data_IF_532977025272
#
_entry.id   IF_532977025272
#
_cell.length_a   1.000
_cell.length_b   1.000
_cell.length_c   1.000
_cell.angle_alpha   90.00
_cell.angle_beta   90.00
_cell.angle_gamma   90.00
#
_symmetry.space_group_name_H-M   'P 1'
#
loop_
_entity.id
_entity.type
_entity.pdbx_description
1 polymer ?
#
# COMPACT_ATOMS: atom_id res chain seq x y z
N UNK A 1 -6.30 4.79 -13.43
CA UNK A 1 -6.25 5.55 -14.82
C UNK A 1 -6.96 6.23 -15.45
N UNK A 2 -6.36 7.05 -16.54
CA UNK A 2 -8.01 7.79 -17.21
C UNK A 2 -8.90 6.84 -18.48
N UNK A 3 -10.13 6.38 -18.28
CA UNK A 3 -10.59 5.37 -19.36
C UNK A 3 -9.95 5.60 -21.04
N UNK A 4 -9.96 6.40 -21.39
CA UNK A 4 -9.13 7.00 -22.67
C UNK A 4 -7.60 6.25 -22.39
N UNK A 5 -6.81 6.23 -21.82
CA UNK A 5 -5.53 5.38 -22.45
C UNK A 5 -5.96 3.92 -21.60
N UNK A 6 -6.89 3.11 -21.38
CA UNK A 6 -6.91 1.91 -21.19
C UNK A 6 -7.11 1.21 -22.38
N UNK A 7 -7.15 1.42 -23.41
CA UNK A 7 -7.36 0.30 -24.65
C UNK A 7 -5.77 0.45 -24.64
N UNK A 8 -4.95 1.53 -24.79
CA UNK A 8 -3.31 1.63 -24.94
C UNK A 8 -2.61 0.64 -23.85
N UNK A 9 -2.64 0.96 -22.80
CA UNK A 9 -2.56 0.13 -21.77
C UNK A 9 -2.75 -1.44 -21.58
N UNK A 10 -3.96 -1.62 -22.47
CA UNK A 10 -4.28 -3.31 -22.51
C UNK A 10 -2.87 -3.36 -23.08
N UNK A 11 -2.98 -3.04 -24.77
CA UNK A 11 -2.20 -2.70 -26.01
C UNK A 11 -0.72 -3.28 -25.53
N UNK A 12 -0.02 -2.36 -24.31
CA UNK A 12 1.38 -2.81 -24.23
C UNK A 12 1.28 -3.80 -23.55
N UNK A 13 0.58 -3.78 -22.01
CA UNK A 13 0.48 -5.12 -21.81
C UNK A 13 0.93 -6.77 -22.84
N UNK A 14 -0.03 -6.54 -23.67
CA UNK A 14 0.03 -7.56 -24.49
C UNK A 14 1.09 -7.64 -25.28
N UNK A 15 1.73 -6.80 -25.79
CA UNK A 15 2.41 -6.81 -26.92
C UNK A 15 4.05 -7.12 -25.69
N UNK A 16 4.21 -6.72 -24.33
CA UNK A 16 5.19 -7.35 -23.52
C UNK A 16 5.17 -8.74 -22.97
N UNK A 17 4.02 -9.32 -23.45
CA UNK A 17 3.61 -10.89 -23.07
C UNK A 17 4.29 -11.23 -24.45
N UNK A 18 3.67 -11.14 -25.27
CA UNK A 18 4.04 -11.60 -26.21
C UNK A 18 5.68 -11.53 -26.69
N UNK A 19 6.78 -10.52 -26.19
CA UNK A 19 7.82 -10.30 -26.19
C UNK A 19 8.72 -11.27 -25.66
N UNK A 20 7.88 -11.39 -24.06
CA UNK A 20 8.65 -12.65 -22.91
C UNK A 20 7.96 -13.60 -23.68
N UNK A 21 7.06 -14.33 -24.67
CA UNK A 21 7.05 -15.41 -25.29
C UNK A 21 5.86 -15.84 -24.52
N UNK A 22 5.00 -15.07 -23.37
CA UNK A 22 3.66 -15.65 -22.40
C UNK A 22 2.68 -15.85 -23.57
N UNK A 23 2.03 -16.87 -23.62
CA UNK A 23 1.09 -17.11 -25.41
C UNK A 23 -0.29 -16.02 -24.08
N UNK A 24 -0.67 -14.68 -23.99
CA UNK A 24 -1.67 -14.33 -24.14
C UNK A 24 -3.18 -14.15 -25.18
N UNK A 25 -3.71 -14.24 -25.06
CA UNK A 25 -5.11 -14.01 -25.99
C UNK A 25 -5.72 -12.96 -25.91
N UNK A 26 -6.07 -12.72 -24.06
CA UNK A 26 -6.94 -12.21 -23.73
C UNK A 26 -6.37 -11.28 -22.38
N UNK A 27 -7.08 -10.16 -21.85
CA UNK A 27 -6.58 -9.56 -21.12
C UNK A 27 -8.48 -9.05 -20.00
N UNK A 28 -8.28 -9.18 -19.05
CA UNK A 28 -9.29 -9.16 -17.98
C UNK A 28 -8.82 -8.38 -17.08
N UNK A 29 -9.70 -7.10 -17.08
CA UNK A 29 -9.12 -6.25 -16.19
C UNK A 29 -9.51 -6.79 -14.81
N UNK A 30 -8.68 -6.47 -13.51
CA UNK A 30 -9.35 -6.98 -12.31
C UNK A 30 -9.29 -5.78 -11.10
N UNK A 31 -8.52 -4.50 -11.50
CA UNK A 31 -8.69 -3.27 -10.47
C UNK A 31 -8.05 -2.30 -12.20
N UNK A 32 -9.19 -1.30 -11.16
CA UNK A 32 -8.54 0.67 -12.24
C UNK A 32 -8.72 1.43 -11.27
N UNK A 33 -7.51 1.16 -10.73
CA UNK A 33 -7.80 2.55 -9.55
C UNK A 33 -6.49 3.47 -10.15
N UNK A 34 -5.37 3.45 -8.90
CA UNK A 34 -3.75 3.88 -9.30
C UNK A 34 -3.76 3.64 -10.40
N UNK A 35 -3.53 1.80 -10.77
CA UNK A 35 -3.04 1.39 -11.50
C UNK A 35 -3.60 0.32 -12.42
N UNK A 36 -4.02 0.07 -13.49
CA UNK A 36 -4.76 -0.84 -14.03
C UNK A 36 -3.95 -2.43 -13.74
N UNK A 37 -4.92 -2.83 -13.24
CA UNK A 37 -4.14 -4.70 -13.06
C UNK A 37 -5.44 -5.60 -14.12
N UNK A 38 -4.67 -6.26 -14.65
CA UNK A 38 -4.72 -7.25 -16.14
C UNK A 38 -4.30 -8.43 -15.57
N UNK A 39 -5.54 -9.45 -15.69
CA UNK A 39 -4.92 -11.09 -15.95
C UNK A 39 -4.95 -11.57 -17.75
N UNK A 40 -3.95 -11.79 -17.43
CA UNK A 40 -3.52 -12.42 -18.97
C UNK A 40 -3.88 -13.84 -19.36
N UNK A 41 -4.95 -14.03 -20.33
CA UNK A 41 -5.19 -15.48 -20.60
C UNK A 41 -5.01 -16.19 -21.83
N UNK A 42 -4.93 -17.12 -21.86
CA UNK A 42 -4.62 -18.23 -21.21
C UNK A 42 -3.31 -18.97 -20.02
N UNK A 43 -2.57 -17.79 -20.21
CA UNK A 43 -1.15 -18.13 -19.39
C UNK A 43 -1.34 -17.36 -18.11
N UNK A 44 -2.42 -17.23 -17.46
CA UNK A 44 -2.58 -16.35 -16.09
C UNK A 44 -1.21 -16.15 -15.49
N UNK A 45 -1.22 -15.10 -16.16
CA UNK A 45 -0.57 -14.23 -15.41
C UNK A 45 -0.86 -12.85 -15.00
N UNK A 46 -0.83 -12.13 -14.04
CA UNK A 46 -1.03 -10.76 -13.58
C UNK A 46 -0.26 -10.01 -14.12
N UNK A 47 -0.54 -8.79 -14.61
CA UNK A 47 -0.07 -7.83 -15.08
C UNK A 47 0.03 -6.30 -14.22
N UNK A 48 0.74 -5.41 -13.86
CA UNK A 48 0.54 -3.91 -13.34
C UNK A 48 0.97 -2.95 -14.41
N UNK A 49 -0.16 -2.05 -14.83
CA UNK A 49 0.27 -1.24 -15.53
C UNK A 49 -0.24 0.32 -15.37
N UNK A 50 1.11 1.29 -15.06
CA UNK A 50 1.15 2.35 -14.54
C UNK A 50 1.53 3.38 -16.07
N UNK A 51 1.31 4.38 -15.92
CA UNK A 51 2.26 5.39 -16.93
C UNK A 51 3.64 5.34 -16.51
N UNK A 52 4.20 5.86 -17.00
CA UNK A 52 5.87 5.69 -17.05
C UNK A 52 6.57 7.15 -16.05
N UNK A 53 7.36 6.85 -14.99
CA UNK A 53 7.65 7.94 -13.89
C UNK A 53 7.56 7.32 -12.81
N UNK A 54 6.77 6.68 -12.12
CA UNK A 54 6.41 5.76 -11.19
C UNK A 54 7.92 5.11 -10.81
N UNK A 55 8.86 5.72 -9.99
CA UNK A 55 10.16 5.42 -9.94
C UNK A 55 10.26 3.67 -8.78
N UNK A 56 8.89 3.92 -8.14
CA UNK A 56 8.66 3.01 -6.98
C UNK A 56 8.50 1.65 -7.68
N UNK A 57 7.63 1.15 -8.73
CA UNK A 57 7.54 -0.03 -9.42
C UNK A 57 9.12 -1.13 -9.41
N UNK A 58 10.09 -0.59 -9.67
CA UNK A 58 11.21 -1.09 -10.01
C UNK A 58 11.08 -2.09 -8.55
N UNK A 59 11.62 -0.67 -7.41
CA UNK A 59 11.73 -1.49 -5.73
C UNK A 59 10.64 -1.92 -5.29
N UNK A 60 9.34 -2.41 -5.93
CA UNK A 60 8.28 -3.16 -5.75
C UNK A 60 8.93 -4.53 -6.01
N UNK A 61 8.72 -4.51 -7.58
CA UNK A 61 9.71 -5.88 -8.13
C UNK A 61 10.95 -6.77 -7.43
N UNK A 62 11.63 -5.84 -6.96
CA UNK A 62 12.59 -6.20 -6.53
C UNK A 62 12.26 -6.54 -4.84
N UNK A 63 11.75 -5.97 -4.06
CA UNK A 63 11.76 -6.12 -2.38
C UNK A 63 10.80 -7.64 -2.36
N UNK A 64 9.73 -7.67 -3.37
CA UNK A 64 9.00 -8.62 -3.94
C UNK A 64 9.47 -9.99 -3.92
N UNK A 65 10.62 -9.91 -4.74
CA UNK A 65 11.26 -11.34 -5.45
C UNK A 65 12.24 -11.55 -4.46
N UNK A 66 12.66 -10.79 -3.79
CA UNK A 66 13.93 -10.85 -2.41
C UNK A 66 12.80 -11.74 -1.25
N UNK A 67 11.62 -11.06 -1.02
CA UNK A 67 11.02 -11.79 -0.27
C UNK A 67 10.07 -13.65 -0.66
N UNK A 68 10.07 -13.44 -1.47
CA UNK A 68 9.90 -14.52 -2.50
C UNK A 68 10.53 -15.63 -1.74
N UNK A 69 11.99 -15.39 -2.75
CA UNK A 69 13.66 -15.95 -2.34
C UNK A 69 13.62 -16.51 -1.04
N UNK A 70 13.10 -16.00 0.30
CA UNK A 70 13.17 -16.33 1.57
C UNK A 70 11.67 -16.87 1.92
N UNK A 71 10.82 -16.89 0.82
CA UNK A 71 9.67 -17.82 1.40
C UNK A 71 8.23 -16.90 2.32
N UNK A 72 8.38 -15.91 2.18
CA UNK A 72 7.54 -14.64 2.88
C UNK A 72 6.24 -15.06 2.27
N UNK A 73 4.96 -14.40 2.46
CA UNK A 73 3.69 -14.84 2.56
C UNK A 73 3.54 -13.49 1.11
N UNK A 74 3.95 -13.36 0.21
CA UNK A 74 4.04 -12.38 -0.25
C UNK A 74 3.36 -12.81 -1.79
N UNK A 75 2.77 -11.67 -2.49
CA UNK A 75 2.45 -12.15 -4.08
C UNK A 75 4.21 -11.95 -4.52
N UNK A 76 4.21 -13.30 -5.27
CA UNK A 76 5.99 -13.40 -6.09
C UNK A 76 5.37 -12.82 -7.50
N UNK A 77 6.49 -12.00 -8.23
CA UNK A 77 6.91 -11.65 -9.58
C UNK A 77 6.51 -13.20 -10.64
N UNK A 78 6.39 -12.85 -11.63
CA UNK A 78 5.99 -14.28 -12.55
C UNK A 78 7.16 -14.59 -12.80
N UNK A 79 7.46 -16.20 -12.35
CA UNK A 79 8.52 -17.01 -12.64
C UNK A 79 9.35 -17.02 -13.67
N UNK A 80 8.33 -17.41 -14.78
CA UNK A 80 8.64 -17.27 -16.21
C UNK A 80 9.66 -16.30 -16.99
N UNK A 81 9.66 -15.54 -16.32
CA UNK A 81 10.55 -14.03 -17.05
C UNK A 81 11.31 -13.63 -15.89
N UNK A 82 12.30 -12.57 -16.11
CA UNK A 82 13.24 -11.88 -15.71
C UNK A 82 12.16 -11.15 -14.58
N UNK A 83 12.14 -10.90 -13.18
CA UNK A 83 11.68 -10.26 -12.17
C UNK A 83 12.17 -8.32 -12.89
N UNK A 84 11.35 -7.99 -13.67
CA UNK A 84 11.57 -6.58 -13.76
C UNK A 84 10.46 -5.71 -14.53
N UNK A 85 10.85 -4.26 -14.08
CA UNK A 85 9.84 -3.29 -14.81
C UNK A 85 9.73 -3.32 -16.58
N UNK A 86 9.51 -3.54 -17.24
CA UNK A 86 9.18 -3.69 -18.87
C UNK A 86 8.20 -2.05 -19.22
N UNK A 87 9.14 -1.21 -20.11
CA UNK A 87 8.44 -0.33 -20.78
C UNK A 87 8.06 -0.22 -21.99
N UNK A 88 6.69 -0.19 -22.44
CA UNK A 88 6.23 -0.03 -23.73
C UNK A 88 5.03 0.95 -23.82
N UNK A 89 4.91 2.43 -24.97
CA UNK A 89 4.55 2.92 -25.27
C UNK A 89 3.34 3.82 -24.68
N UNK A 90 4.95 4.46 -23.40
CA UNK A 90 4.18 5.25 -22.53
C UNK A 90 4.28 4.78 -21.34
N UNK A 91 3.76 3.31 -20.44
CA UNK A 91 3.68 2.40 -19.85
C UNK A 91 4.87 1.82 -19.27
N UNK A 92 4.74 1.62 -18.10
CA UNK A 92 5.47 0.50 -17.56
C UNK A 92 4.81 -0.23 -16.79
N UNK A 93 5.54 -1.91 -16.95
CA UNK A 93 4.68 -2.75 -16.94
C UNK A 93 5.53 -3.88 -16.06
N UNK A 94 4.88 -4.36 -14.59
CA UNK A 94 5.36 -5.65 -14.04
C UNK A 94 4.05 -6.50 -14.13
N UNK A 95 5.03 -7.98 -13.86
CA UNK A 95 4.24 -8.66 -14.09
C UNK A 95 4.39 -10.07 -13.17
N UNK A 96 3.17 -10.47 -12.47
CA UNK A 96 3.29 -11.07 -11.06
C UNK A 96 2.38 -12.47 -11.31
N UNK A 97 2.62 -13.51 -10.31
CA UNK A 97 2.27 -14.75 -10.34
C UNK A 97 0.49 -14.63 -10.12
N UNK A 98 -0.31 -15.08 -10.43
CA UNK A 98 -2.11 -15.23 -10.54
C UNK A 98 -2.32 -16.05 -9.77
N UNK A 99 -2.44 -15.35 -8.36
CA UNK A 99 -3.19 -16.28 -7.01
C UNK A 99 -4.93 -16.58 -7.51
N UNK A 100 -5.23 -17.78 -7.78
CA UNK A 100 -6.68 -17.98 -7.40
C UNK A 100 -7.02 -17.49 -5.91
N UNK A 101 -8.02 -16.50 -6.27
CA UNK A 101 -8.61 -16.33 -4.46
C UNK A 101 -9.63 -17.58 -4.02
N UNK A 102 -8.94 -17.56 -2.60
CA UNK A 102 -10.30 -18.45 -1.63
C UNK A 102 -11.53 -18.29 -1.55
N UNK A 103 -12.36 -18.94 -2.23
CA UNK A 103 -13.44 -19.21 -1.49
C UNK A 103 -13.86 -18.63 -0.37
N UNK A 104 -14.31 -17.60 0.06
CA UNK A 104 -15.02 -17.00 0.95
C UNK A 104 -15.05 -17.33 2.59
N UNK A 105 -12.85 -17.64 2.47
CA UNK A 105 -12.56 -17.66 4.11
C UNK A 105 -12.81 -16.43 4.26
N UNK A 106 -13.06 -15.75 5.39
CA UNK A 106 -12.67 -14.53 6.11
C UNK A 106 -11.46 -14.80 6.38
N UNK A 107 -10.14 -13.68 6.27
CA UNK A 107 -8.96 -13.93 7.23
C UNK A 107 -9.07 -13.88 8.67
N UNK A 108 -8.66 -14.72 9.33
CA UNK A 108 -8.59 -14.66 10.60
C UNK A 108 -7.52 -13.61 11.31
N UNK A 109 -7.97 -12.98 12.30
CA UNK A 109 -6.96 -11.87 13.25
C UNK A 109 -5.74 -12.93 13.34
N UNK A 110 -5.37 -14.10 13.72
CA UNK A 110 -4.84 -14.75 14.33
C UNK A 110 -3.46 -15.23 12.87
N UNK A 111 -4.60 -15.27 12.20
CA UNK A 111 -3.73 -15.80 10.34
C UNK A 111 -3.16 -14.40 9.83
N UNK A 112 -3.84 -13.19 9.79
CA UNK A 112 -3.27 -12.02 9.18
C UNK A 112 -1.71 -11.57 10.33
N UNK A 113 -2.14 -11.67 11.66
CA UNK A 113 -1.03 -11.45 12.62
C UNK A 113 0.29 -12.33 12.19
N UNK A 114 -0.37 -13.41 12.50
CA UNK A 114 1.14 -14.15 12.30
C UNK A 114 1.49 -14.20 10.72
N UNK A 115 1.08 -13.88 9.95
CA UNK A 115 1.54 -13.63 8.06
C UNK A 115 2.49 -12.26 8.56
N UNK A 116 1.68 -11.53 8.74
CA UNK A 116 2.78 -10.21 9.09
C UNK A 116 3.63 -10.18 10.25
N UNK A 117 4.17 -11.21 11.27
CA UNK A 117 4.82 -11.62 12.01
C UNK A 117 5.88 -11.92 10.74
N UNK A 118 6.02 -12.93 10.23
CA UNK A 118 6.20 -13.77 9.21
C UNK A 118 6.79 -12.73 8.24
N UNK A 119 6.63 -12.01 7.81
CA UNK A 119 6.68 -10.64 6.68
C UNK A 119 8.09 -9.39 7.32
N UNK A 120 7.33 -9.00 8.60
CA UNK A 120 8.27 -8.44 8.92
C UNK A 120 10.01 -9.16 9.34
N UNK A 121 9.86 -10.16 10.20
CA UNK A 121 10.81 -11.06 10.11
C UNK A 121 11.84 -11.34 8.95
N UNK A 122 11.14 -11.45 7.93
CA UNK A 122 11.85 -11.20 6.64
C UNK A 122 12.69 -10.08 6.39
N UNK A 123 11.32 -9.45 6.48
CA UNK A 123 12.14 -8.19 5.86
C UNK A 123 13.07 -7.48 6.88
N UNK A 124 13.22 -7.42 7.92
CA UNK A 124 14.37 -7.39 8.97
C UNK A 124 15.68 -7.61 7.84
N UNK A 125 15.87 -9.02 7.20
CA UNK A 125 17.00 -9.56 6.73
C UNK A 125 17.24 -8.68 5.30
N UNK A 126 16.78 -8.12 4.71
CA UNK A 126 16.31 -7.12 3.40
C UNK A 126 17.18 -5.67 3.80
N UNK A 127 18.13 -5.44 3.00
CA UNK A 127 18.50 -4.04 3.05
C UNK A 127 18.21 -3.78 1.87
N UNK A 128 17.57 -2.50 1.58
CA UNK A 128 16.96 -1.37 0.52
C UNK A 128 16.59 -0.46 1.37
N UNK A 129 16.95 0.69 0.23
CA UNK A 129 16.84 1.95 0.13
C UNK A 129 15.40 2.24 0.27
N UNK A 130 14.88 2.76 1.42
CA UNK A 130 13.26 3.14 1.89
C UNK A 130 13.45 4.43 2.39
N UNK A 131 12.53 5.18 1.96
CA UNK A 131 12.22 6.18 2.62
C UNK A 131 12.03 5.83 4.34
N UNK A 132 11.88 6.98 4.86
CA UNK A 132 11.46 7.16 6.93
C UNK A 132 10.00 7.33 6.51
N UNK A 133 9.48 6.18 7.13
CA UNK A 133 7.23 7.17 7.61
C UNK A 133 7.43 8.54 7.72
N UNK A 134 8.07 8.69 8.91
CA UNK A 134 8.41 10.53 8.68
C UNK A 134 8.52 11.34 7.87
N UNK A 135 9.08 10.99 6.79
CA UNK A 135 8.74 11.65 5.76
C UNK A 135 7.76 11.94 4.99
N UNK A 136 6.16 10.68 5.41
CA UNK A 136 4.99 10.98 4.85
C UNK A 136 4.47 11.98 5.93
N UNK A 137 4.79 12.08 6.88
CA UNK A 137 3.97 12.86 7.96
C UNK A 137 4.21 14.49 7.87
N UNK A 138 5.72 14.51 7.28
CA UNK A 138 6.37 15.69 7.09
C UNK A 138 5.42 16.07 5.45
N UNK A 139 5.60 15.20 4.68
CA UNK A 139 5.16 15.60 3.53
C UNK A 139 3.31 15.96 3.95
N UNK A 140 2.43 15.34 4.68
CA UNK A 140 1.12 15.80 4.96
C UNK A 140 1.68 16.76 5.58
N UNK A 141 2.13 17.51 6.44
CA UNK A 141 2.27 18.93 7.61
C UNK A 141 2.61 19.60 6.33
N UNK A 142 3.13 19.59 4.72
CA UNK A 142 3.45 20.36 3.79
C UNK A 142 1.77 20.18 3.07
N UNK A 143 1.53 19.50 2.70
CA UNK A 143 -0.33 19.34 2.30
C UNK A 143 -0.58 20.10 2.80
N UNK A 144 -1.31 19.90 4.07
CA UNK A 144 -2.28 20.50 4.88
C UNK A 144 -1.63 22.31 4.93
N UNK A 145 -0.79 22.40 5.18
CA UNK A 145 0.10 24.17 4.88
C UNK A 145 -0.35 24.61 4.14
N UNK A 146 -0.64 24.13 2.42
CA UNK A 146 -0.10 24.49 1.43
C UNK A 146 -1.97 24.67 1.04
N UNK A 147 -2.30 26.09 0.99
CA UNK A 147 -3.99 26.20 0.67
C UNK A 147 -4.03 26.17 -1.30
N UNK A 148 -2.80 26.07 -1.81
CA UNK A 148 -2.91 25.44 -3.54
C UNK A 148 -3.10 24.24 -3.52
N UNK A 149 -2.41 23.10 -2.19
CA UNK A 149 -2.91 21.70 -2.76
C UNK A 149 -3.91 21.54 -1.93
N UNK A 150 -4.35 22.08 -1.05
CA UNK A 150 -5.86 21.61 -0.17
C UNK A 150 -6.43 23.00 -0.01
N UNK A 151 -7.24 23.30 -1.20
CA UNK A 151 -8.04 24.74 -1.39
C UNK A 151 -9.41 24.87 -0.43
N UNK A 152 -9.83 23.85 -0.61
CA UNK A 152 -11.41 23.68 0.29
C UNK A 152 -11.19 23.01 1.96
N UNK A 153 -10.21 22.61 2.11
CA UNK A 153 -9.78 22.16 3.62
C UNK A 153 -9.90 23.34 4.57
N UNK A 154 -10.74 23.49 5.53
CA UNK A 154 -11.04 24.69 6.26
C UNK A 154 -10.09 24.69 7.36
N UNK A 155 -9.79 26.05 7.60
CA UNK A 155 -9.02 26.62 8.38
C UNK A 155 -8.25 25.96 9.75
N UNK A 156 -9.53 26.06 10.61
CA UNK A 156 -9.62 25.20 11.60
C UNK A 156 -9.00 23.60 11.65
N UNK A 157 -9.36 23.07 10.62
CA UNK A 157 -9.41 21.73 10.02
C UNK A 157 -7.22 21.70 9.97
N UNK A 158 -7.33 22.79 9.01
CA UNK A 158 -5.48 22.89 9.17
C UNK A 158 -4.72 22.88 10.39
N UNK A 159 -5.59 23.57 11.42
CA UNK A 159 -4.58 23.90 12.34
C UNK A 159 -4.73 22.54 13.74
N UNK A 160 -5.50 21.56 13.14
CA UNK A 160 -6.25 20.60 13.86
C UNK A 160 -5.13 19.19 13.52
N UNK A 161 -4.74 19.48 11.89
CA UNK A 161 -4.07 18.91 11.68
C UNK A 161 -1.91 18.89 12.09
N UNK A 162 -2.17 20.26 11.70
CA UNK A 162 -0.45 20.72 12.20
C UNK A 162 -0.58 20.59 13.97
N UNK A 163 -1.68 20.84 14.63
CA UNK A 163 -1.16 20.68 16.00
C UNK A 163 -1.47 19.30 16.18
N UNK A 164 -2.22 17.93 15.85
CA UNK A 164 -2.16 16.63 15.97
C UNK A 164 -0.74 16.04 15.50
N UNK A 165 -0.73 16.38 14.17
CA UNK A 165 0.46 15.40 13.96
C UNK A 165 1.92 16.02 14.26
N UNK A 166 2.47 16.97 14.65
CA UNK A 166 3.02 17.50 15.68
C UNK A 166 3.22 17.34 16.93
N UNK A 167 2.39 17.03 17.78
CA UNK A 167 2.23 16.14 19.04
C UNK A 167 2.72 14.30 18.76
N UNK A 168 1.89 14.00 17.43
CA UNK A 168 2.28 12.51 17.40
C UNK A 168 3.54 12.45 17.24
N UNK A 169 4.02 13.15 16.08
CA UNK A 169 5.52 12.76 15.68
C UNK A 169 6.55 12.94 16.96
N UNK A 170 6.17 14.08 17.57
CA UNK A 170 7.12 14.12 18.82
C UNK A 170 7.18 12.97 20.01
N UNK A 171 5.36 12.22 20.09
CA UNK A 171 5.29 11.16 20.68
C UNK A 171 6.18 9.88 20.29
N UNK A 172 6.13 9.16 19.32
CA UNK A 172 6.21 8.22 18.75
C UNK A 172 8.15 8.54 18.44
N UNK A 173 8.33 9.59 17.98
CA UNK A 173 10.21 9.91 18.45
C UNK A 173 10.72 9.68 20.01
N UNK A 174 9.81 10.13 20.69
CA UNK A 174 10.48 10.41 21.86
C UNK A 174 10.49 8.67 22.63
N UNK A 175 9.98 7.81 22.08
CA UNK A 175 9.50 6.53 22.24
C UNK A 175 10.73 5.40 21.85
N UNK A 176 11.21 5.98 21.20
CA UNK A 176 12.68 5.43 20.84
C UNK A 176 12.87 3.63 20.61
N UNK A 177 11.29 3.72 19.42
CA UNK A 177 10.97 2.35 19.24
C UNK A 177 11.94 1.71 18.07
N UNK A 178 12.28 0.27 18.01
CA UNK A 178 13.39 -0.29 17.40
C UNK A 178 12.47 -0.30 15.47
N UNK A 179 13.07 0.37 14.80
CA UNK A 179 13.01 0.70 12.98
C UNK A 179 13.60 -0.55 12.32
N UNK A 180 12.91 -0.75 11.33
CA UNK A 180 13.49 -1.86 10.40
C UNK A 180 12.37 -1.14 8.74
N UNK A 181 12.65 -2.54 7.95
CA UNK A 181 11.79 -2.11 6.40
C UNK A 181 10.17 -2.35 7.11
N UNK A 182 9.30 -1.65 6.55
CA UNK A 182 8.06 -2.08 6.58
C UNK A 182 7.23 -2.40 5.02
N UNK A 183 6.35 -3.12 5.14
CA UNK A 183 4.99 -2.88 3.87
C UNK A 183 4.76 -1.65 3.62
N UNK A 184 4.43 -0.84 4.51
CA UNK A 184 3.96 0.65 5.20
C UNK A 184 2.60 0.62 4.81
N UNK A 185 1.74 0.11 4.26
CA UNK A 185 0.36 0.01 3.35
C UNK A 185 -0.21 -1.36 4.04
N UNK A 186 -0.42 -2.62 4.72
CA UNK A 186 -0.65 -3.70 4.92
C UNK A 186 -2.12 -4.02 5.47
N UNK A 187 -3.11 -2.86 4.57
CA UNK A 187 -4.49 -3.29 4.85
C UNK A 187 -4.64 -4.28 3.96
N UNK A 188 -6.15 -4.50 4.95
CA UNK A 188 -6.82 -5.92 3.96
C UNK A 188 -7.43 -5.57 2.42
N UNK A 189 -6.86 -4.58 1.59
CA UNK A 189 -6.84 -4.67 0.31
C UNK A 189 -6.05 -5.17 -0.05
N UNK A 190 -4.15 -4.85 0.35
CA UNK A 190 -3.02 -4.89 -0.09
C UNK A 190 -2.79 -6.91 0.61
N UNK A 191 -4.13 -7.20 1.13
CA UNK A 191 -3.60 -8.56 1.16
C UNK A 191 -4.73 -10.09 0.59
N UNK A 192 -3.86 -10.32 -0.44
CA UNK A 192 -4.25 -11.47 -1.08
C UNK A 192 -4.93 -13.08 -0.51
N UNK A 193 -6.20 -13.29 -0.64
CA UNK A 193 -6.70 -14.11 0.33
C UNK A 193 -6.69 -15.89 -0.14
N UNK A 194 -5.82 -16.24 -0.34
CA UNK A 194 -5.65 -17.73 -1.18
C UNK A 194 -5.62 -19.23 -0.47
N UNK A 195 -5.75 -20.04 -1.25
CA UNK A 195 -5.90 -21.47 -0.58
C UNK A 195 -4.94 -22.03 0.59
N UNK A 196 -3.90 -21.32 0.46
CA UNK A 196 -2.37 -21.36 0.89
C UNK A 196 -2.52 -20.46 2.06
N UNK A 197 -3.41 -19.24 2.65
CA UNK A 197 -3.18 -18.34 3.63
C UNK A 197 -2.94 -16.96 2.58
N UNK A 198 -2.49 -16.02 3.56
CA UNK A 198 -2.50 -14.64 3.06
C UNK A 198 -1.34 -14.50 2.19
N UNK A 199 -1.52 -13.72 1.24
CA UNK A 199 -0.06 -12.85 1.02
C UNK A 199 -0.18 -11.73 0.42
N UNK A 200 0.57 -10.65 0.92
CA UNK A 200 0.76 -9.77 1.41
C UNK A 200 1.19 -9.19 -0.31
N UNK A 201 0.49 -7.74 -0.81
CA UNK A 201 0.75 -7.30 -2.28
C UNK A 201 1.28 -5.79 -1.84
N UNK A 202 1.87 -5.09 -3.21
CA UNK A 202 1.76 -4.00 -3.37
C UNK A 202 2.46 -2.67 -2.60
N UNK A 203 4.09 -3.69 -2.16
CA UNK A 203 4.96 -3.00 -1.48
C UNK A 203 5.46 -1.41 -1.71
N UNK A 204 5.25 -0.82 -3.19
CA UNK A 204 4.88 0.66 -3.43
C UNK A 204 5.71 1.41 -2.41
N UNK A 205 4.41 1.40 -1.50
CA UNK A 205 4.43 2.04 -0.15
C UNK A 205 5.47 1.64 1.30
N UNK A 206 6.61 0.77 0.59
CA UNK A 206 7.19 0.59 1.90
C UNK A 206 8.53 1.60 2.17
N UNK A 207 8.65 1.57 3.43
CA UNK A 207 9.18 2.17 4.53
C UNK A 207 9.96 2.12 5.56
N UNK A 208 10.86 2.81 5.96
CA UNK A 208 11.66 2.40 7.26
C UNK A 208 11.07 3.29 8.63
N UNK A 209 10.54 2.03 9.49
CA UNK A 209 9.49 2.61 11.20
C UNK A 209 9.86 1.93 11.72
N UNK A 210 9.03 1.96 13.15
CA UNK A 210 8.59 1.02 14.06
C UNK A 210 7.50 -0.15 13.10
N UNK A 211 7.36 -1.25 13.80
CA UNK A 211 6.39 -2.50 13.23
C UNK A 211 4.73 -2.05 13.47
N UNK A 212 4.64 -1.22 14.46
CA UNK A 212 3.51 -0.55 14.67
C UNK A 212 2.93 0.33 13.84
N UNK A 213 3.77 1.36 12.79
CA UNK A 213 3.18 1.70 12.17
C UNK A 213 2.76 0.96 11.01
N UNK A 214 2.89 0.20 10.54
CA UNK A 214 2.04 -1.51 9.60
C UNK A 214 0.98 -1.62 10.40
N UNK A 215 1.42 -2.00 11.67
CA UNK A 215 0.05 -2.30 12.82
C UNK A 215 -1.13 -1.42 12.98
N UNK A 216 -0.85 0.24 12.44
CA UNK A 216 -1.83 0.74 12.31
C UNK A 216 -2.86 0.62 11.26
N UNK A 217 -1.93 0.21 9.81
CA UNK A 217 -3.16 -0.33 8.83
C UNK A 217 -3.76 -1.51 8.65
N UNK A 218 -3.66 -2.80 9.80
CA UNK A 218 -4.65 -3.70 10.07
C UNK A 218 -5.74 -3.69 10.91
N UNK A 219 -6.65 -4.38 10.98
CA UNK A 219 -7.82 -4.55 11.96
C UNK A 219 -7.48 -4.70 13.42
N UNK A 220 -8.24 -4.56 13.87
CA UNK A 220 -7.69 -4.18 15.26
C UNK A 220 -7.88 -5.37 15.96
N UNK A 221 -8.29 -6.61 15.94
CA UNK A 221 -8.38 -7.78 16.39
C UNK A 221 -6.73 -8.35 16.02
N UNK A 222 -6.57 -8.07 14.53
CA UNK A 222 -4.79 -8.50 14.19
C UNK A 222 -3.77 -7.85 14.87
N UNK A 223 -3.77 -6.37 14.75
CA UNK A 223 -3.14 -6.05 15.48
C UNK A 223 -2.48 -5.98 16.84
N UNK A 224 -4.00 -6.29 18.17
CA UNK A 224 -3.73 -6.77 19.31
C UNK A 224 -3.33 -7.78 19.08
N UNK A 225 -3.20 -9.25 18.30
CA UNK A 225 -2.36 -10.19 18.20
C UNK A 225 -0.95 -10.20 17.97
N UNK A 226 -0.46 -9.64 17.41
CA UNK A 226 1.10 -9.20 16.91
C UNK A 226 1.77 -9.34 18.47
N UNK A 227 2.80 -10.16 18.03
CA UNK A 227 3.72 -10.52 19.08
C UNK A 227 4.36 -9.48 19.68
N UNK A 228 4.46 -8.90 21.06
CA UNK A 228 5.39 -7.39 21.37
C UNK A 228 4.99 -6.54 21.11
N UNK A 229 4.10 -6.27 20.37
CA UNK A 229 3.37 -4.92 19.33
C UNK A 229 3.20 -3.81 21.13
N UNK A 230 4.09 -2.72 21.05
CA UNK A 230 3.30 -1.39 22.00
C UNK A 230 1.60 -0.91 21.42
N UNK A 231 0.89 -1.35 22.39
CA UNK A 231 -0.68 -0.98 21.35
C UNK A 231 -0.96 0.36 22.03
N UNK A 232 -0.07 1.30 22.59
CA UNK A 232 -0.05 2.89 22.93
C UNK A 232 0.58 3.92 21.83
N UNK A 233 1.39 2.58 21.10
CA UNK A 233 2.28 3.11 20.09
C UNK A 233 1.02 3.14 18.52
N UNK A 234 0.67 1.84 18.57
CA UNK A 234 -0.02 1.63 17.30
C UNK A 234 -1.25 2.68 17.21
N UNK A 235 -1.68 2.59 18.67
CA UNK A 235 -3.05 3.75 18.49
C UNK A 235 -2.18 5.18 17.91
N UNK A 236 -0.91 6.05 18.31
CA UNK A 236 -0.52 6.86 18.04
C UNK A 236 -0.25 7.15 16.21
N UNK A 237 0.35 5.40 15.97
CA UNK A 237 0.35 5.59 14.54
C UNK A 237 -0.98 5.44 13.39
N UNK A 238 -2.07 4.98 14.68
CA UNK A 238 -3.34 4.69 13.02
C UNK A 238 -3.68 6.45 13.50
N UNK A 239 -3.53 7.33 14.74
CA UNK A 239 -3.27 8.75 14.05
C UNK A 239 -2.88 9.46 13.05
N UNK A 240 -1.55 9.06 12.96
CA UNK A 240 -0.32 9.15 11.53
C UNK A 240 -1.27 8.82 10.52
N UNK A 241 -2.21 7.70 10.52
CA UNK A 241 -1.99 6.84 9.10
C UNK A 241 -3.48 7.64 8.91
N UNK A 242 -4.47 7.95 9.86
CA UNK A 242 -5.64 8.72 9.36
C UNK A 242 -5.55 10.16 9.06
N UNK A 243 -4.57 10.64 9.74
CA UNK A 243 -4.14 12.08 9.45
C UNK A 243 -3.81 11.87 7.79
N UNK A 244 -3.15 11.42 7.46
CA UNK A 244 -2.13 10.72 6.13
C UNK A 244 -3.18 10.50 5.18
N UNK A 245 -3.85 9.67 5.79
CA UNK A 245 -5.33 9.07 4.58
C UNK A 245 -6.19 10.66 4.40
N UNK A 246 -7.05 10.74 5.12
CA UNK A 246 -7.16 12.14 5.41
C UNK A 246 -7.16 13.51 4.69
N UNK A 247 -5.95 13.87 4.70
CA UNK A 247 -5.35 15.29 4.24
C UNK A 247 -5.29 14.66 2.33
N UNK A 248 -4.82 13.64 2.23
CA UNK A 248 -4.86 12.99 0.88
C UNK A 248 -6.58 13.59 0.46
N UNK A 249 -7.58 12.85 0.42
CA UNK A 249 -8.59 13.22 0.16
C UNK A 249 -9.09 14.83 -0.10
N UNK A 250 -8.26 15.56 0.78
CA UNK A 250 -8.48 17.43 0.43
C UNK A 250 -7.57 17.17 -0.32
N UNK A 251 -6.57 16.84 -1.49
CA UNK A 251 -5.78 17.42 -2.44
C UNK A 251 -6.77 17.88 -3.81
N UNK A 252 -6.09 18.89 -4.34
CA UNK A 252 -7.39 18.95 -5.65
C UNK A 252 -7.20 18.22 -6.70
N UNK A 253 -5.84 17.60 -6.85
CA UNK A 253 -5.40 16.42 -7.56
C UNK A 253 -6.01 15.17 -7.40
N UNK A 254 -5.95 14.70 -6.02
CA UNK A 254 -6.89 13.33 -5.84
C UNK A 254 -7.64 13.11 -6.65
N UNK A 255 -7.60 11.68 -7.17
CA UNK A 255 -8.48 11.40 -8.29
C UNK A 255 -8.70 9.78 -7.33
N UNK A 256 -8.78 9.30 -6.44
CA UNK A 256 -8.96 8.40 -5.93
C UNK A 256 -10.73 8.40 -5.16
N UNK A 257 -10.98 6.43 -5.74
CA UNK A 257 -12.59 6.57 -5.40
C UNK A 257 -13.34 7.30 -4.05
N UNK A 258 -12.40 7.43 -3.29
CA UNK A 258 -12.52 7.33 -1.84
C UNK A 258 -12.72 9.12 -1.45
N UNK A 259 -12.29 9.86 -2.37
CA UNK A 259 -12.34 11.41 -2.25
C UNK A 259 -13.98 11.77 -1.88
N UNK A 260 -14.61 10.97 -2.08
CA UNK A 260 -16.65 10.94 -1.95
C UNK A 260 -16.15 10.66 -0.76
N UNK A 261 -15.65 10.19 0.11
CA UNK A 261 -15.91 9.98 1.37
C UNK A 261 -15.38 11.24 2.06
N UNK A 262 -14.18 12.06 1.50
CA UNK A 262 -13.16 13.05 2.56
C UNK A 262 -13.96 13.46 3.49
N UNK A 263 -15.20 13.58 3.91
CA UNK A 263 -16.05 14.67 4.88
C UNK A 263 -15.78 13.55 5.87
N UNK A 264 -15.67 12.32 5.89
CA UNK A 264 -15.96 10.88 6.98
C UNK A 264 -15.13 11.07 7.43
N UNK A 265 -13.61 11.05 6.57
CA UNK A 265 -12.36 10.39 7.27
C UNK A 265 -11.94 11.83 7.89
N UNK A 266 -12.22 13.26 7.49
CA UNK A 266 -12.37 14.24 8.62
C UNK A 266 -12.93 14.00 9.66
N UNK A 267 -13.95 13.77 9.85
CA UNK A 267 -14.60 13.61 10.76
C UNK A 267 -14.40 12.35 11.39
N UNK A 268 -13.90 11.55 11.67
CA UNK A 268 -12.99 10.51 11.89
C UNK A 268 -11.96 11.13 12.49
N UNK A 269 -10.97 11.68 12.24
CA UNK A 269 -10.18 12.32 12.66
C UNK A 269 -9.91 13.31 13.57
N UNK A 270 -11.08 14.35 13.48
CA UNK A 270 -11.78 15.34 14.12
C UNK A 270 -11.94 15.12 15.93
N UNK A 271 -12.64 13.60 16.04
CA UNK A 271 -12.93 12.86 16.96
C UNK A 271 -12.08 12.57 17.96
N UNK A 272 -10.66 12.61 17.43
CA UNK A 272 -9.37 12.66 18.14
C UNK A 272 -9.37 10.74 18.60
N UNK A 273 -8.65 10.29 19.36
CA UNK A 273 -8.33 8.92 20.09
C UNK A 273 -9.47 8.55 21.10
N UNK A 274 -9.66 7.40 20.70
CA UNK A 274 -9.34 6.16 19.95
C UNK A 274 -9.70 6.39 18.39
N UNK A 275 -8.26 6.65 18.07
CA UNK A 275 -8.81 6.48 16.52
C UNK A 275 -9.03 5.32 15.71
N UNK A 276 -9.97 5.12 14.34
CA UNK A 276 -10.50 3.73 14.30
C UNK A 276 -9.77 3.13 13.27
N UNK A 277 -9.32 2.11 12.82
CA UNK A 277 -8.68 1.31 11.58
C UNK A 277 -9.24 1.58 10.44
N UNK A 278 -8.24 1.35 9.13
CA UNK A 278 -8.70 1.61 8.02
C UNK A 278 -10.07 1.77 7.52
N UNK A 279 -10.38 0.15 8.03
CA UNK A 279 -11.80 -0.27 7.50
C UNK A 279 -12.87 -0.16 8.34
N UNK A 280 -12.61 0.25 9.01
CA UNK A 280 -13.87 1.14 10.25
C UNK A 280 -14.42 2.47 9.82
N UNK A 281 -13.69 3.27 9.33
CA UNK A 281 -14.04 4.20 8.07
C UNK A 281 -14.67 4.29 6.59
#
# INVERSE_FOLDING_TARGET
>A
MQASEVPRAVAAAMSIAAALDLKATNAIALNDSNRLVLRLMPCDVVVRVAPIGHQDAQIEVELARRLDELGSPVGAPEPRVEPRVHERDGFAVSLWTYYEPAPSRELSPADYAYALELLHADMRQIDVRAAHFMDRVADTEQDVASRDLTPELPDADRELFASTLHRLRRSIVDRGATEQLLHGEPHPWNVLRTKNGPLFIDFENSVRGPVEYDLAWVPEEASERYPGADQELVGECRGVMLAIIAAWRWRRDDQHPSRRARAEWLSAFRQGPPWPTVDAV
#
